data_IF_854653822163
#
_entry.id   IF_854653822163
#
_cell.length_a   1.000
_cell.length_b   1.000
_cell.length_c   1.000
_cell.angle_alpha   90.00
_cell.angle_beta   90.00
_cell.angle_gamma   90.00
#
_symmetry.space_group_name_H-M   'P 1'
#
loop_
_entity.id
_entity.type
_entity.pdbx_description
1 polymer ?
#
# COMPACT_ATOMS: atom_id res chain seq x y z
N UNK A 1 20.26 -9.68 9.69
CA UNK A 1 19.02 -10.24 8.55
C UNK A 1 19.48 -11.29 7.55
N UNK A 2 19.72 -12.07 7.63
CA UNK A 2 19.51 -13.07 6.08
C UNK A 2 18.19 -13.69 5.81
N UNK A 3 18.10 -13.45 4.05
CA UNK A 3 16.89 -13.70 3.38
C UNK A 3 17.21 -15.14 3.17
N UNK A 4 15.48 -15.55 3.51
CA UNK A 4 15.79 -17.10 3.31
C UNK A 4 14.30 -17.45 3.30
N UNK A 5 14.05 -19.15 3.96
CA UNK A 5 12.65 -19.45 4.29
C UNK A 5 12.66 -20.27 5.63
N UNK A 6 11.98 -19.97 6.24
CA UNK A 6 11.21 -20.53 7.42
C UNK A 6 9.97 -21.55 7.22
N UNK A 7 10.25 -22.26 7.30
CA UNK A 7 9.16 -23.53 7.51
C UNK A 7 9.08 -24.41 8.48
N UNK A 8 7.46 -24.36 9.13
CA UNK A 8 7.10 -25.31 10.26
C UNK A 8 6.24 -26.75 9.90
N UNK A 9 6.95 -27.46 10.49
CA UNK A 9 5.81 -28.61 10.08
C UNK A 9 4.83 -29.18 11.27
N UNK A 10 4.01 -29.53 10.98
CA UNK A 10 3.39 -30.42 12.52
C UNK A 10 2.94 -31.76 12.36
N UNK A 11 3.43 -32.60 13.31
CA UNK A 11 2.77 -33.58 12.95
C UNK A 11 2.29 -34.18 14.35
N UNK A 12 1.39 -35.67 13.84
CA UNK A 12 0.65 -36.57 14.34
C UNK A 12 1.50 -37.16 15.38
N UNK A 13 0.67 -38.23 16.56
CA UNK A 13 0.91 -38.82 17.51
C UNK A 13 1.99 -40.07 16.47
N UNK A 14 1.98 -40.60 15.38
CA UNK A 14 2.11 -41.63 14.32
C UNK A 14 3.43 -40.97 13.44
N UNK A 15 3.87 -39.89 13.70
CA UNK A 15 4.65 -38.96 13.09
C UNK A 15 4.49 -38.46 11.59
N UNK A 16 2.92 -38.72 10.98
CA UNK A 16 2.87 -38.25 9.74
C UNK A 16 2.35 -36.31 10.05
N UNK A 17 3.05 -35.87 8.99
CA UNK A 17 3.17 -34.79 8.33
C UNK A 17 0.86 -34.27 8.56
N UNK A 18 0.83 -33.58 8.99
CA UNK A 18 -0.86 -32.98 9.45
C UNK A 18 -0.78 -31.32 8.96
N UNK A 19 0.13 -30.62 8.93
CA UNK A 19 0.12 -29.34 8.30
C UNK A 19 1.31 -28.61 8.43
N UNK A 20 1.43 -27.82 7.51
CA UNK A 20 2.72 -27.19 7.26
C UNK A 20 2.39 -26.01 6.94
N UNK A 21 3.28 -24.68 7.23
CA UNK A 21 3.44 -23.05 6.77
C UNK A 21 4.45 -23.05 6.53
N UNK A 22 4.80 -21.97 5.69
CA UNK A 22 6.43 -21.66 5.28
C UNK A 22 5.59 -19.82 5.03
N UNK A 23 7.30 -19.16 5.60
CA UNK A 23 7.35 -17.93 5.66
C UNK A 23 9.09 -17.61 4.70
N UNK A 24 8.65 -16.56 3.62
CA UNK A 24 9.67 -16.64 2.66
C UNK A 24 10.03 -14.72 2.66
N UNK A 25 11.28 -14.57 2.62
CA UNK A 25 11.52 -13.29 2.71
C UNK A 25 11.58 -12.91 1.09
N UNK A 26 11.41 -11.56 0.76
CA UNK A 26 11.38 -10.94 -0.43
C UNK A 26 12.46 -11.42 -1.29
N UNK A 27 12.91 -11.52 -2.51
CA UNK A 27 14.15 -12.27 -2.84
C UNK A 27 13.91 -11.09 -4.88
N UNK A 28 15.23 -11.25 -4.83
CA UNK A 28 15.15 -10.44 -6.65
C UNK A 28 15.24 -9.01 -6.41
N UNK A 29 15.06 -8.39 -7.53
CA UNK A 29 14.69 -6.51 -7.62
C UNK A 29 13.62 -6.53 -7.38
N UNK A 30 13.76 -5.03 -6.04
CA UNK A 30 12.56 -4.76 -5.74
C UNK A 30 11.56 -4.12 -6.53
N UNK A 31 10.75 -3.79 -6.52
CA UNK A 31 9.65 -3.33 -6.96
C UNK A 31 8.08 -2.56 -6.44
N UNK A 32 7.86 -1.48 -6.89
CA UNK A 32 6.72 -0.75 -6.37
C UNK A 32 5.26 -1.86 -6.81
N UNK A 33 4.54 -2.28 -5.52
CA UNK A 33 3.10 -2.75 -5.97
C UNK A 33 1.89 -1.83 -5.61
N UNK A 34 1.11 -1.96 -5.97
CA UNK A 34 0.38 -0.53 -6.24
C UNK A 34 -1.04 -1.55 -5.79
N UNK A 35 -1.92 -1.42 -4.56
CA UNK A 35 -3.18 -2.52 -4.65
C UNK A 35 -4.53 -1.24 -4.54
N UNK A 36 -5.58 -0.76 -4.95
CA UNK A 36 -6.66 -0.52 -4.56
C UNK A 36 -7.61 -1.08 -3.45
N UNK A 37 -7.78 -0.57 -2.46
CA UNK A 37 -8.72 -1.24 -1.62
C UNK A 37 -9.92 -1.17 -2.14
N UNK A 38 -10.94 -2.06 -1.99
CA UNK A 38 -12.27 -2.06 -2.20
C UNK A 38 -12.99 -1.13 -1.80
N UNK A 39 -13.80 -0.22 -2.10
CA UNK A 39 -14.45 0.87 -1.90
C UNK A 39 -14.63 0.40 -0.50
N UNK A 40 -14.59 1.07 0.76
CA UNK A 40 -14.77 0.59 1.98
C UNK A 40 -15.92 2.13 2.43
N UNK A 41 -17.27 2.06 2.31
CA UNK A 41 -18.45 2.41 2.42
C UNK A 41 -19.50 2.82 1.57
N UNK A 42 -20.25 2.62 1.23
CA UNK A 42 -21.59 3.27 0.80
C UNK A 42 -21.45 4.02 1.51
N UNK A 43 -21.58 5.26 0.95
CA UNK A 43 -21.95 6.55 1.64
C UNK A 43 -23.32 6.10 2.70
N UNK A 44 -23.33 6.03 4.01
CA UNK A 44 -24.44 6.02 4.76
C UNK A 44 -25.64 7.28 4.55
N UNK A 45 -26.35 6.83 3.90
CA UNK A 45 -27.69 8.42 2.94
C UNK A 45 -27.93 8.73 4.49
N UNK A 46 -27.76 8.43 6.04
CA UNK A 46 -28.70 8.97 7.37
C UNK A 46 -27.81 9.67 8.11
N UNK A 47 -26.87 10.53 7.44
CA UNK A 47 -25.27 11.24 8.38
C UNK A 47 -25.74 13.12 7.79
N UNK A 48 -26.27 13.53 8.53
CA UNK A 48 -26.18 15.51 8.75
C UNK A 48 -25.01 15.73 7.57
N UNK A 49 -24.45 15.22 7.26
CA UNK A 49 -23.05 15.69 5.72
C UNK A 49 -23.75 15.72 4.53
N UNK A 50 -24.84 15.95 4.31
CA UNK A 50 -25.98 16.39 3.08
C UNK A 50 -24.74 17.47 2.50
N UNK A 51 -24.23 18.30 2.73
CA UNK A 51 -23.88 19.50 2.62
C UNK A 51 -22.54 18.78 1.54
N UNK A 52 -21.84 18.48 2.28
CA UNK A 52 -20.07 18.32 2.14
C UNK A 52 -20.53 17.67 0.45
N UNK A 53 -20.09 18.09 -0.46
CA UNK A 53 -20.35 17.22 -2.16
C UNK A 53 -19.91 15.88 -2.06
N UNK A 54 -20.36 14.71 -2.19
CA UNK A 54 -20.21 13.27 -2.18
C UNK A 54 -18.62 13.46 -3.08
N UNK A 55 -17.47 13.39 -2.32
CA UNK A 55 -16.55 12.79 -2.94
C UNK A 55 -16.27 11.52 -3.06
N UNK A 56 -16.05 11.00 -3.88
CA UNK A 56 -15.40 9.10 -4.02
C UNK A 56 -13.62 9.11 -3.17
N UNK A 57 -13.43 8.69 -1.95
CA UNK A 57 -12.32 8.36 -1.18
C UNK A 57 -11.95 7.13 -1.73
N UNK A 58 -10.91 7.14 -2.53
CA UNK A 58 -9.81 6.10 -2.69
C UNK A 58 -8.75 5.76 -1.88
N UNK A 59 -7.93 4.53 -1.30
CA UNK A 59 -7.32 3.77 -0.75
C UNK A 59 -6.43 2.97 -1.72
N UNK A 60 -5.22 3.78 -1.74
CA UNK A 60 -4.23 2.57 -2.64
C UNK A 60 -3.14 2.23 -1.64
N UNK A 61 -2.95 0.94 -1.49
CA UNK A 61 -1.93 0.60 -0.99
C UNK A 61 -0.98 0.18 -1.64
N UNK A 62 0.38 0.54 -1.48
CA UNK A 62 1.80 0.78 -1.63
C UNK A 62 2.86 -0.24 -1.00
N UNK A 63 3.35 -1.29 -1.83
CA UNK A 63 4.38 -2.31 -0.83
C UNK A 63 5.65 -2.09 -1.48
N UNK A 64 6.53 -2.23 -1.32
CA UNK A 64 8.10 -2.87 -1.84
C UNK A 64 7.71 -4.50 -1.91
N UNK A 65 7.73 -4.89 -3.03
CA UNK A 65 7.84 -6.31 -3.34
C UNK A 65 9.17 -6.36 -3.89
N UNK A 66 9.45 -7.93 -3.28
CA UNK A 66 10.54 -8.53 -4.30
C UNK A 66 9.74 -9.40 -5.75
N UNK A 67 10.62 -9.93 -6.85
CA UNK A 67 10.11 -10.52 -7.88
C UNK A 67 9.27 -11.82 -7.27
N UNK A 68 9.55 -12.62 -6.33
CA UNK A 68 8.71 -13.46 -5.62
C UNK A 68 7.43 -13.14 -5.20
N UNK A 69 6.93 -11.71 -5.28
CA UNK A 69 5.88 -10.79 -4.54
C UNK A 69 5.59 -10.86 -2.94
N UNK A 70 6.67 -10.88 -2.60
CA UNK A 70 6.93 -11.37 -1.21
C UNK A 70 7.24 -9.84 -0.47
N UNK A 71 6.62 -8.93 0.48
CA UNK A 71 7.33 -7.75 0.93
C UNK A 71 8.39 -7.51 1.43
N UNK A 72 8.91 -6.56 1.31
CA UNK A 72 10.65 -6.68 1.85
C UNK A 72 10.34 -5.70 2.74
N UNK A 73 10.36 -5.75 4.00
CA UNK A 73 10.03 -5.65 5.26
C UNK A 73 11.37 -4.85 5.98
N UNK A 74 12.72 -4.82 5.30
CA UNK A 74 13.86 -4.39 5.67
C UNK A 74 13.48 -3.18 4.63
N UNK A 75 13.28 -2.70 3.53
CA UNK A 75 13.11 -1.83 2.93
C UNK A 75 12.19 -0.29 3.52
N UNK A 76 12.85 0.33 4.05
CA UNK A 76 11.82 1.68 4.09
C UNK A 76 12.79 2.84 3.05
N UNK A 77 11.91 3.39 2.31
CA UNK A 77 12.06 4.37 1.33
C UNK A 77 11.58 5.40 1.12
N UNK A 78 12.37 6.54 1.15
CA UNK A 78 10.89 7.62 0.71
C UNK A 78 10.62 7.84 -0.71
N UNK A 79 8.99 7.83 -0.69
CA UNK A 79 8.13 7.84 -2.13
C UNK A 79 7.52 9.20 -2.19
N UNK A 80 7.56 9.17 -2.84
CA UNK A 80 6.82 10.89 -3.58
C UNK A 80 5.31 10.48 -4.55
N UNK A 81 4.48 10.76 -4.24
CA UNK A 81 3.12 10.78 -4.47
C UNK A 81 2.63 11.80 -5.13
N UNK A 82 2.16 11.89 -6.46
CA UNK A 82 1.11 12.67 -7.21
C UNK A 82 0.83 12.50 -7.98
N UNK A 83 -0.95 13.24 -8.07
CA UNK A 83 -2.11 12.86 -8.95
C UNK A 83 -2.55 13.58 -9.63
N UNK A 84 -3.00 13.68 -10.55
CA UNK A 84 -3.88 14.20 -11.59
C UNK A 84 -5.16 13.52 -11.65
N UNK A 85 -6.22 14.69 -11.55
CA UNK A 85 -7.72 13.98 -11.73
C UNK A 85 -8.62 13.75 -10.76
N UNK A 86 -7.48 13.89 -9.44
CA UNK A 86 -8.30 14.07 -8.29
C UNK A 86 -7.34 15.08 -7.06
N UNK A 87 -7.40 14.36 -6.16
CA UNK A 87 -6.87 15.51 -4.47
C UNK A 87 -6.46 14.49 -3.82
N UNK A 88 -4.92 14.63 -3.31
CA UNK A 88 -4.18 13.54 -2.44
C UNK A 88 -4.85 14.27 -0.89
N UNK A 89 -5.55 13.27 -0.25
CA UNK A 89 -5.38 13.71 0.98
C UNK A 89 -4.32 13.09 2.01
N UNK A 90 -4.65 12.33 1.91
CA UNK A 90 -2.81 11.98 2.50
C UNK A 90 -2.09 10.69 2.49
N UNK A 91 -1.09 10.75 2.49
CA UNK A 91 -0.01 10.13 2.05
C UNK A 91 0.89 9.45 3.31
N UNK A 92 1.32 8.22 3.26
CA UNK A 92 2.12 8.17 4.87
C UNK A 92 2.22 6.58 4.92
N UNK A 93 2.80 6.40 6.21
CA UNK A 93 2.82 5.10 6.39
C UNK A 93 2.52 4.39 8.13
N UNK A 94 2.09 3.53 8.50
CA UNK A 94 2.44 3.29 10.13
C UNK A 94 3.50 3.83 10.86
N UNK A 95 4.47 4.26 10.79
CA UNK A 95 5.54 4.36 11.66
C UNK A 95 5.19 5.52 12.36
N UNK A 96 5.37 5.19 13.75
CA UNK A 96 4.82 5.81 15.09
C UNK A 96 5.91 6.76 15.19
N UNK A 97 7.26 6.54 14.72
CA UNK A 97 8.21 7.76 15.26
C UNK A 97 9.27 8.36 13.82
N UNK A 98 8.64 8.95 13.34
CA UNK A 98 8.66 9.82 11.79
C UNK A 98 8.62 11.04 12.20
N UNK A 99 9.17 12.06 11.67
CA UNK A 99 9.21 13.52 10.95
C UNK A 99 8.45 13.75 9.77
N UNK A 100 8.24 12.80 8.97
CA UNK A 100 7.41 13.09 7.83
C UNK A 100 5.78 13.50 7.95
N UNK A 101 5.31 14.35 7.22
CA UNK A 101 4.23 15.20 7.39
C UNK A 101 2.91 14.49 6.19
N UNK A 102 2.16 13.79 6.57
CA UNK A 102 1.61 13.31 5.30
C UNK A 102 0.77 13.91 4.78
N UNK A 103 0.57 15.38 4.48
CA UNK A 103 -0.05 15.96 3.38
C UNK A 103 1.41 16.52 2.77
N UNK A 104 2.01 16.05 2.63
CA UNK A 104 3.01 16.64 1.27
C UNK A 104 3.27 15.78 0.55
N UNK A 105 2.74 14.81 0.14
CA UNK A 105 2.97 13.70 -0.61
C UNK A 105 4.69 12.95 -0.76
N UNK A 106 5.07 13.40 0.16
CA UNK A 106 6.31 12.39 0.21
C UNK A 106 6.40 12.02 1.83
N UNK A 107 7.25 10.56 1.44
CA UNK A 107 6.87 9.84 3.12
C UNK A 107 6.92 8.33 3.16
N UNK A 108 8.42 8.08 4.01
CA UNK A 108 8.70 6.70 3.98
C UNK A 108 7.98 5.61 4.10
N UNK A 109 8.13 4.35 3.41
CA UNK A 109 7.14 3.43 4.15
C UNK A 109 7.79 2.92 4.85
N UNK A 110 7.08 2.15 5.87
CA UNK A 110 7.59 1.19 6.72
C UNK A 110 7.24 0.12 7.08
N UNK A 111 8.47 -0.86 7.36
CA UNK A 111 8.17 -2.20 6.48
C UNK A 111 8.39 -2.56 5.50
N UNK A 112 8.50 -1.62 4.63
CA UNK A 112 8.14 -1.90 3.10
C UNK A 112 6.57 -1.18 2.56
N UNK A 113 5.92 -0.57 3.18
CA UNK A 113 4.83 -0.20 2.95
C UNK A 113 4.22 1.14 3.45
N UNK A 114 3.36 1.90 2.91
CA UNK A 114 2.85 2.91 3.14
C UNK A 114 1.23 2.52 1.97
N UNK A 115 0.40 4.20 2.72
CA UNK A 115 -0.55 4.42 1.80
C UNK A 115 -1.11 5.29 1.82
N UNK A 116 -1.75 5.76 0.23
CA UNK A 116 -2.17 7.13 -0.35
C UNK A 116 -4.06 7.30 0.09
N UNK A 117 -4.27 8.36 0.25
CA UNK A 117 -5.50 8.31 0.37
C UNK A 117 -5.95 9.45 -0.36
N UNK A 118 -6.78 9.08 -1.74
CA UNK A 118 -6.79 10.08 -2.39
C UNK A 118 -8.55 10.25 -2.87
N UNK A 119 -8.91 11.82 -3.07
CA UNK A 119 -10.65 12.42 -3.27
C UNK A 119 -10.45 12.17 -4.73
N UNK A 120 -11.55 11.97 -5.62
CA UNK A 120 -11.81 11.58 -6.48
C UNK A 120 -13.02 12.67 -6.92
N UNK A 121 -13.11 14.02 -7.50
CA UNK A 121 -14.50 15.09 -7.88
C UNK A 121 -15.21 14.03 -8.63
N UNK A 122 -16.81 14.75 -7.86
CA UNK A 122 -17.69 14.15 -8.62
C UNK A 122 -17.51 13.73 -10.02
N UNK A 123 -17.31 14.91 -11.17
CA UNK A 123 -16.85 15.15 -12.79
C UNK A 123 -15.92 14.48 -13.15
N UNK A 124 -14.75 14.16 -12.69
CA UNK A 124 -13.82 13.18 -12.66
C UNK A 124 -13.81 11.68 -11.96
N UNK A 125 -14.10 10.76 -12.51
CA UNK A 125 -14.42 9.39 -11.72
C UNK A 125 -12.40 8.86 -11.87
N UNK A 126 -12.14 9.04 -12.91
CA UNK A 126 -10.49 8.88 -13.21
C UNK A 126 -9.92 9.29 -12.24
N UNK A 127 -8.43 9.15 -11.94
CA UNK A 127 -7.37 9.75 -12.06
C UNK A 127 -6.17 9.45 -11.94
N UNK A 128 -5.38 9.57 -12.19
CA UNK A 128 -3.72 9.11 -12.63
C UNK A 128 -2.98 9.68 -11.43
N UNK A 129 -1.84 8.13 -10.83
CA UNK A 129 -1.24 8.76 -9.75
C UNK A 129 0.27 7.99 -10.70
N UNK A 130 0.72 9.26 -10.25
CA UNK A 130 2.15 8.46 -10.24
C UNK A 130 3.34 8.98 -8.93
N UNK A 131 3.90 7.51 -8.89
CA UNK A 131 4.79 7.88 -7.87
C UNK A 131 6.36 7.14 -8.36
N UNK A 132 6.66 7.92 -7.62
CA UNK A 132 8.23 7.35 -7.36
C UNK A 132 9.06 7.44 -6.02
N UNK A 133 10.42 6.75 -6.11
CA UNK A 133 11.27 6.53 -5.02
C UNK A 133 12.51 6.72 -5.52
N UNK A 134 13.33 6.69 -4.73
CA UNK A 134 14.99 6.52 -4.52
C UNK A 134 15.33 4.91 -4.91
N UNK A 135 15.99 4.99 -5.84
CA UNK A 135 16.88 3.89 -6.81
C UNK A 135 15.23 2.87 -7.71
N UNK A 136 14.11 3.35 -7.63
CA UNK A 136 12.95 3.05 -8.08
C UNK A 136 12.22 3.63 -9.62
N UNK A 137 12.02 2.77 -10.14
CA UNK A 137 11.01 3.54 -11.44
C UNK A 137 10.06 4.18 -11.35
N UNK A 138 9.59 5.23 -12.02
CA UNK A 138 8.39 5.69 -11.56
C UNK A 138 6.86 4.98 -12.33
N UNK A 139 6.45 4.74 -11.41
CA UNK A 139 5.09 3.86 -11.11
C UNK A 139 3.87 4.70 -11.61
N UNK A 140 3.22 4.31 -12.76
CA UNK A 140 1.95 5.03 -12.85
C UNK A 140 1.02 4.23 -12.36
N UNK A 141 -0.05 4.58 -11.93
CA UNK A 141 -1.73 3.89 -11.74
C UNK A 141 -2.57 4.95 -12.10
N UNK A 142 -3.88 3.60 -12.89
CA UNK A 142 -5.21 4.84 -13.13
C UNK A 142 -6.17 3.75 -12.14
N UNK A 143 -6.98 4.93 -11.26
CA UNK A 143 -8.12 4.96 -11.27
C UNK A 143 -9.58 4.66 -12.00
N UNK A 144 -10.18 3.99 -11.76
CA UNK A 144 -11.40 3.90 -13.22
C UNK A 144 -12.33 4.49 -12.43
#
# INVERSE_FOLDING_TARGET
YERGSIRAVAYDAQKNAVGESSLTSAAGQIRLAITQEKDFLPAREDTMLSSCEKERIVYLDLALVGENGKIECNADRLLEVAVEGGRLLAFGSANPKTEDDYLTGKYHTYFGQAQAVIALSKESKQAKISICGEGMEKTAYEIK
#
